data_IF_617243767091
#
_entry.id   IF_617243767091
#
_cell.length_a   1.000
_cell.length_b   1.000
_cell.length_c   1.000
_cell.angle_alpha   90.00
_cell.angle_beta   90.00
_cell.angle_gamma   90.00
#
_symmetry.space_group_name_H-M   'P 1'
#
loop_
_entity.id
_entity.type
_entity.pdbx_description
1 polymer ?
#
# COMPACT_ATOMS: atom_id res chain seq x y z
N UNK A 1 -10.89 23.41 -12.56
CA UNK A 1 -10.31 23.12 -11.50
C UNK A 1 -11.38 22.07 -10.61
N UNK A 2 -11.03 20.51 -10.49
CA UNK A 2 -12.16 20.23 -9.50
C UNK A 2 -11.71 21.01 -7.91
N UNK A 3 -12.62 21.19 -7.19
CA UNK A 3 -12.34 21.52 -6.02
C UNK A 3 -11.80 20.85 -4.44
N UNK A 4 -12.44 19.19 -4.95
CA UNK A 4 -11.64 18.40 -4.41
C UNK A 4 -9.81 18.18 -4.49
N UNK A 5 -9.63 17.98 -5.81
CA UNK A 5 -8.11 18.39 -6.11
C UNK A 5 -7.43 19.36 -5.59
N UNK A 6 -8.07 20.88 -5.31
CA UNK A 6 -7.39 21.84 -4.04
C UNK A 6 -7.53 21.54 -2.93
N UNK A 7 -8.53 21.15 -1.67
CA UNK A 7 -8.39 20.68 -0.76
C UNK A 7 -7.35 19.69 -0.43
N UNK A 8 -7.10 18.74 -1.63
CA UNK A 8 -6.50 17.89 -1.35
C UNK A 8 -4.93 18.33 -1.55
N UNK A 9 -4.84 19.50 -2.24
CA UNK A 9 -3.05 20.09 -2.38
C UNK A 9 -3.22 21.13 -1.10
N UNK A 10 -4.17 21.41 -0.73
CA UNK A 10 -4.27 22.29 0.50
C UNK A 10 -3.53 21.69 1.79
N UNK A 11 -4.47 20.37 1.74
CA UNK A 11 -3.92 19.19 3.03
C UNK A 11 -2.76 18.80 3.08
N UNK A 12 -2.15 18.37 2.07
CA UNK A 12 -0.86 17.63 1.46
C UNK A 12 -0.03 18.37 1.69
N UNK A 13 -0.31 19.75 1.70
CA UNK A 13 0.56 21.05 1.75
C UNK A 13 1.08 21.32 3.53
N UNK A 14 0.35 20.69 4.32
CA UNK A 14 0.41 20.85 5.47
C UNK A 14 1.45 20.30 6.22
N UNK A 15 1.78 19.02 5.49
CA UNK A 15 2.63 18.39 5.59
C UNK A 15 2.14 17.40 6.80
N UNK A 16 1.20 17.12 7.37
CA UNK A 16 0.58 16.41 8.44
C UNK A 16 -0.09 15.44 8.10
N UNK A 17 0.32 14.18 8.34
CA UNK A 17 -0.48 13.11 7.51
C UNK A 17 -2.09 12.32 7.98
N UNK A 18 -1.88 13.09 8.93
CA UNK A 18 -3.55 12.97 9.52
C UNK A 18 -4.94 14.11 9.13
N UNK A 19 -4.11 15.66 8.61
CA UNK A 19 -4.75 16.39 7.87
C UNK A 19 -4.84 16.01 6.53
N UNK A 20 -6.41 15.09 5.80
CA UNK A 20 -6.08 14.67 4.64
C UNK A 20 -7.58 14.75 4.68
N UNK A 21 -7.88 14.90 3.24
CA UNK A 21 -9.27 14.92 2.84
C UNK A 21 -9.37 13.79 1.91
N UNK A 22 -10.63 12.84 2.37
CA UNK A 22 -10.82 11.92 2.10
C UNK A 22 -11.72 11.22 0.77
N UNK A 23 -11.35 11.64 -0.37
CA UNK A 23 -11.61 11.39 -1.49
C UNK A 23 -11.63 10.14 -2.02
N UNK A 24 -10.51 9.24 -1.40
CA UNK A 24 -10.92 7.64 -1.93
C UNK A 24 -12.24 7.16 -1.74
N UNK A 25 -13.20 7.64 -0.50
CA UNK A 25 -14.55 7.10 -0.21
C UNK A 25 -15.29 7.29 -1.52
N UNK A 26 -15.48 7.99 -2.12
CA UNK A 26 -15.73 8.19 -3.51
C UNK A 26 -15.58 7.59 -5.13
N UNK A 27 -14.42 7.00 -4.03
CA UNK A 27 -13.53 5.65 -5.50
C UNK A 27 -14.44 4.51 -5.56
N UNK A 28 -14.87 4.19 -6.78
CA UNK A 28 -15.43 3.19 -7.22
C UNK A 28 -14.69 2.06 -7.64
N UNK A 29 -13.76 2.50 -8.67
CA UNK A 29 -12.68 1.83 -9.18
C UNK A 29 -11.62 1.18 -8.52
N UNK A 30 -11.01 -0.01 -9.54
CA UNK A 30 -9.76 -0.13 -8.35
C UNK A 30 -8.95 -1.09 -9.48
N UNK A 31 -7.69 -1.20 -9.74
CA UNK A 31 -6.93 -1.91 -10.36
C UNK A 31 -6.47 -3.37 -9.33
N UNK A 32 -6.61 -4.55 -9.29
CA UNK A 32 -6.72 -5.62 -8.36
C UNK A 32 -5.32 -5.90 -8.03
N UNK A 33 -4.17 -4.70 -8.59
CA UNK A 33 -2.88 -5.15 -8.22
C UNK A 33 -2.13 -3.93 -7.43
N UNK A 34 -1.22 -4.55 -6.44
CA UNK A 34 -0.90 -3.29 -5.80
C UNK A 34 0.69 -3.15 -5.65
N UNK A 35 1.55 -2.41 -5.28
CA UNK A 35 3.02 -1.95 -5.49
C UNK A 35 3.64 -2.02 -4.08
N UNK A 36 4.83 -2.41 -3.65
CA UNK A 36 5.45 -2.24 -2.80
C UNK A 36 6.29 -1.20 -3.30
N UNK A 37 6.93 0.33 -2.18
CA UNK A 37 7.38 1.23 -3.21
C UNK A 37 8.56 1.17 -2.39
N UNK A 38 10.20 1.64 -3.18
CA UNK A 38 10.71 1.84 -2.19
C UNK A 38 11.73 3.04 -3.11
N UNK A 39 11.99 4.03 -2.52
CA UNK A 39 12.70 5.19 -2.89
C UNK A 39 11.88 5.43 -4.73
N UNK A 40 12.56 4.82 -5.91
CA UNK A 40 12.19 4.96 -7.00
C UNK A 40 11.53 4.12 -7.73
N UNK A 41 11.89 2.87 -7.13
CA UNK A 41 11.28 1.40 -7.62
C UNK A 41 9.95 1.00 -6.98
N UNK A 42 9.37 -0.15 -8.04
CA UNK A 42 7.90 -0.60 -7.37
C UNK A 42 8.50 -1.75 -7.66
N UNK A 43 7.62 -2.96 -7.19
CA UNK A 43 7.68 -4.43 -7.13
C UNK A 43 5.70 -4.58 -7.09
N UNK A 44 5.62 -5.43 -7.62
CA UNK A 44 4.55 -6.11 -7.43
C UNK A 44 4.36 -6.65 -6.07
N UNK A 45 3.43 -6.15 -5.09
CA UNK A 45 3.04 -6.84 -4.17
C UNK A 45 2.14 -7.83 -3.95
N UNK A 46 0.81 -7.27 -4.66
CA UNK A 46 -0.69 -8.19 -4.88
C UNK A 46 -0.50 -8.11 -6.75
N UNK A 47 -1.33 -9.64 -6.93
CA UNK A 47 -1.71 -9.55 -8.38
C UNK A 47 -3.06 -10.37 -7.96
N UNK A 48 -4.33 -10.37 -8.90
CA UNK A 48 -4.95 -11.48 -9.28
C UNK A 48 -4.40 -12.71 -9.44
N UNK A 49 -4.92 -13.90 -8.93
CA UNK A 49 -4.42 -14.73 -9.31
C UNK A 49 -4.01 -15.33 -10.95
N UNK A 50 -4.99 -14.98 -11.86
CA UNK A 50 -5.10 -15.06 -13.70
C UNK A 50 -3.89 -14.10 -13.83
N UNK A 51 -3.36 -13.06 -13.17
CA UNK A 51 -1.98 -12.31 -13.12
C UNK A 51 -0.84 -12.95 -12.41
N UNK A 52 -0.63 -13.95 -11.51
CA UNK A 52 0.27 -14.57 -10.62
C UNK A 52 1.93 -14.21 -10.94
N UNK A 53 1.62 -14.84 -12.26
CA UNK A 53 3.20 -14.56 -13.04
C UNK A 53 3.86 -12.86 -12.79
N UNK A 54 3.16 -11.78 -12.49
CA UNK A 54 3.70 -10.99 -12.54
C UNK A 54 4.22 -10.38 -11.06
N UNK A 55 4.06 -11.55 -10.13
CA UNK A 55 4.32 -11.26 -8.65
C UNK A 55 5.96 -11.08 -8.38
N UNK A 56 6.33 -10.24 -7.54
CA UNK A 56 7.18 -10.10 -7.02
C UNK A 56 8.50 -9.40 -8.29
N UNK A 57 7.69 -9.19 -9.44
CA UNK A 57 8.30 -8.30 -10.52
C UNK A 57 8.59 -7.07 -10.48
N UNK A 58 9.83 -6.33 -10.77
CA UNK A 58 10.34 -4.84 -10.92
C UNK A 58 9.75 -4.16 -11.70
N UNK A 59 9.00 -3.42 -11.80
CA UNK A 59 8.12 -1.98 -12.56
C UNK A 59 8.98 -0.97 -12.60
N UNK A 60 9.16 -0.84 -14.01
CA UNK A 60 9.78 0.00 -14.31
C UNK A 60 8.93 1.51 -14.50
N UNK A 61 8.07 0.96 -15.06
CA UNK A 61 6.90 2.06 -15.88
C UNK A 61 5.81 1.65 -15.64
N UNK A 62 4.84 2.68 -15.61
CA UNK A 62 3.03 2.79 -15.63
C UNK A 62 2.55 3.65 -16.32
N UNK A 63 1.81 2.73 -17.45
CA UNK A 63 1.44 4.27 -18.17
C UNK A 63 2.22 5.16 -19.43
N UNK A 64 3.32 4.40 -19.12
CA UNK A 64 4.84 4.93 -20.06
C UNK A 64 5.68 5.72 -19.36
N UNK A 65 5.39 6.39 -18.13
CA UNK A 65 5.56 7.05 -17.38
C UNK A 65 6.66 6.15 -15.94
N UNK A 66 7.90 6.34 -15.35
CA UNK A 66 8.63 6.10 -14.54
C UNK A 66 7.73 6.33 -12.99
N UNK A 67 8.56 5.33 -12.69
CA UNK A 67 7.60 5.40 -11.25
C UNK A 67 8.12 6.47 -10.39
N UNK A 68 9.18 7.17 -10.66
CA UNK A 68 9.65 8.22 -10.02
C UNK A 68 8.73 9.62 -10.29
N UNK A 69 8.49 9.42 -11.59
CA UNK A 69 7.52 10.76 -11.87
C UNK A 69 6.07 10.45 -11.57
N UNK A 70 5.51 8.73 -11.55
CA UNK A 70 4.31 8.87 -10.85
C UNK A 70 4.30 9.92 -9.34
N UNK A 71 5.21 9.29 -8.46
CA UNK A 71 5.34 10.22 -7.12
C UNK A 71 5.89 11.29 -7.20
N UNK A 72 6.41 11.69 -8.18
CA UNK A 72 6.44 13.04 -7.95
C UNK A 72 4.88 14.04 -8.50
N UNK A 73 4.37 13.37 -9.75
CA UNK A 73 3.15 14.13 -9.49
C UNK A 73 1.83 13.65 -8.64
N UNK A 74 2.50 12.62 -7.60
CA UNK A 74 1.20 12.15 -6.66
C UNK A 74 1.79 13.14 -5.44
N UNK A 75 2.80 13.44 -5.12
CA UNK A 75 3.20 14.06 -3.66
C UNK A 75 2.25 15.42 -3.33
N UNK A 76 1.76 15.88 -4.53
CA UNK A 76 1.08 17.26 -3.85
C UNK A 76 -0.85 17.18 -3.60
N UNK A 77 -0.52 15.50 -3.78
CA UNK A 77 -2.27 14.80 -3.55
C UNK A 77 -2.50 14.03 -2.24
N UNK A 78 -1.41 13.92 -2.18
CA UNK A 78 -1.43 13.14 -0.60
C UNK A 78 -0.55 13.29 0.48
N UNK A 79 -1.60 13.63 1.10
CA UNK A 79 -0.79 13.63 2.95
C UNK A 79 0.28 12.78 3.79
N UNK A 80 1.12 13.34 3.92
CA UNK A 80 2.11 12.64 5.10
C UNK A 80 3.09 13.25 5.49
N UNK A 81 3.54 12.82 6.92
CA UNK A 81 4.61 13.32 7.88
C UNK A 81 5.93 13.36 7.43
N UNK A 82 6.34 12.72 6.69
CA UNK A 82 7.93 12.12 5.55
C UNK A 82 7.43 11.22 4.53
N UNK A 83 8.87 11.33 4.06
CA UNK A 83 8.75 10.49 2.66
C UNK A 83 8.46 9.27 2.79
N UNK A 84 8.65 8.46 3.86
CA UNK A 84 8.33 6.87 4.36
C UNK A 84 6.57 6.76 4.38
N UNK A 85 6.06 7.97 5.09
CA UNK A 85 4.73 8.01 5.04
C UNK A 85 3.95 8.00 3.63
N UNK A 86 4.56 8.93 3.12
CA UNK A 86 3.81 9.20 2.08
C UNK A 86 4.30 8.07 1.03
N UNK A 87 5.01 7.47 1.07
CA UNK A 87 5.62 5.97 0.00
C UNK A 87 4.07 5.11 0.37
N UNK A 88 4.61 4.50 2.10
CA UNK A 88 3.19 3.85 2.24
C UNK A 88 1.86 4.17 2.39
N UNK A 89 1.52 5.28 2.11
CA UNK A 89 0.01 5.93 1.64
C UNK A 89 -0.17 5.79 0.08
N UNK A 90 0.51 6.59 -0.60
CA UNK A 90 0.29 6.21 -1.77
C UNK A 90 0.30 5.10 -2.62
N UNK A 91 1.13 4.55 -1.84
CA UNK A 91 0.51 2.98 -2.74
C UNK A 91 -0.88 2.44 -2.45
N UNK A 92 -1.66 2.84 -1.58
CA UNK A 92 -2.77 2.21 -1.33
C UNK A 92 -3.40 2.60 -2.67
N UNK A 93 -3.53 4.50 -2.64
CA UNK A 93 -3.81 5.39 -3.42
C UNK A 93 -4.28 4.87 -4.85
N UNK A 94 -2.90 4.10 -5.64
CA UNK A 94 -2.38 3.63 -6.90
C UNK A 94 -3.32 2.31 -6.88
N UNK A 95 -3.84 1.89 -6.21
CA UNK A 95 -4.62 0.72 -6.15
C UNK A 95 -6.28 1.45 -6.73
N UNK A 96 -6.44 2.26 -6.45
CA UNK A 96 -8.00 3.20 -6.80
C UNK A 96 -7.68 3.92 -8.12
N UNK A 97 -8.22 3.16 -9.27
CA UNK A 97 -8.39 3.60 -10.32
C UNK A 97 -8.68 4.73 -10.70
N UNK A 98 -9.89 5.25 -10.05
CA UNK A 98 -10.14 6.58 -9.95
C UNK A 98 -9.07 7.85 -9.59
N UNK A 99 -8.24 7.26 -9.26
CA UNK A 99 -7.25 8.18 -8.58
C UNK A 99 -6.21 8.60 -9.96
N UNK A 100 -5.78 7.71 -10.71
CA UNK A 100 -4.99 7.82 -12.15
C UNK A 100 -5.55 9.76 -12.69
N UNK A 101 -6.77 9.66 -13.20
CA UNK A 101 -6.78 11.04 -13.94
C UNK A 101 -6.84 12.01 -12.73
N UNK A 102 -6.53 11.87 -11.64
CA UNK A 102 -5.92 13.33 -10.87
C UNK A 102 -4.69 13.73 -11.45
N UNK A 103 -3.93 12.53 -11.89
CA UNK A 103 -2.21 12.60 -12.04
C UNK A 103 -2.26 12.74 -13.53
N UNK A 104 -3.44 13.01 -14.62
CA UNK A 104 -3.20 13.16 -15.77
C UNK A 104 -3.46 12.10 -16.74
N UNK A 105 -3.73 10.42 -16.16
CA UNK A 105 -3.72 8.99 -16.58
C UNK A 105 -5.27 8.42 -17.01
N UNK A 106 -5.36 7.65 -17.82
CA UNK A 106 -6.28 6.60 -17.80
C UNK A 106 -6.65 6.13 -16.66
N UNK A 107 -7.90 5.52 -16.34
CA UNK A 107 -8.12 4.81 -15.12
C UNK A 107 -8.94 3.34 -15.95
N UNK A 108 -9.11 2.89 -16.89
CA UNK A 108 -9.54 1.80 -17.75
C UNK A 108 -8.36 1.15 -17.55
N UNK A 109 -7.10 1.32 -18.65
CA UNK A 109 -6.35 0.04 -18.24
C UNK A 109 -5.01 0.42 -17.80
N UNK A 110 -4.60 -0.05 -16.96
CA UNK A 110 -3.08 -0.40 -16.50
C UNK A 110 -2.20 -0.55 -16.81
N UNK A 111 -0.87 -0.47 -18.02
CA UNK A 111 0.25 -0.46 -18.65
C UNK A 111 1.16 -0.79 -17.42
N UNK A 112 2.16 -1.85 -17.50
CA UNK A 112 2.96 -2.31 -16.58
C UNK A 112 4.13 -2.69 -17.91
N UNK A 113 5.67 -2.01 -17.36
CA UNK A 113 6.37 -2.52 -17.82
C UNK A 113 7.30 -3.02 -17.16
N UNK A 114 8.04 -4.14 -17.17
CA UNK A 114 8.69 -4.53 -16.10
C UNK A 114 10.92 -4.83 -16.64
N UNK A 115 11.14 -4.91 -15.42
CA UNK A 115 12.87 -4.90 -15.69
C UNK A 115 13.46 -5.76 -16.03
N UNK A 116 12.42 -6.95 -16.95
CA UNK A 116 12.61 -7.95 -17.51
C UNK A 116 12.53 -8.06 -18.50
N UNK A 117 12.05 -6.16 -19.25
CA UNK A 117 11.55 -6.43 -20.33
C UNK A 117 10.17 -6.76 -20.71
N UNK A 118 9.52 -7.74 -20.43
CA UNK A 118 8.19 -8.15 -20.27
C UNK A 118 7.12 -7.05 -19.92
N UNK A 119 6.01 -6.81 -20.42
CA UNK A 119 4.86 -6.45 -20.05
C UNK A 119 3.54 -6.80 -20.22
N UNK A 120 2.56 -6.00 -19.14
CA UNK A 120 1.18 -6.82 -18.88
C UNK A 120 0.44 -5.51 -18.92
N UNK A 121 -1.15 -5.52 -19.18
CA UNK A 121 -2.24 -4.93 -19.41
C UNK A 121 -3.37 -5.71 -17.83
N UNK A 122 -3.56 -4.39 -16.80
CA UNK A 122 -4.73 -4.79 -15.52
C UNK A 122 -5.74 -4.17 -15.85
N UNK A 123 -6.72 -4.39 -16.45
CA UNK A 123 -8.26 -3.47 -16.43
C UNK A 123 -8.44 -3.29 -15.07
N UNK A 124 -9.47 -2.01 -15.08
CA UNK A 124 -9.83 -1.48 -13.94
C UNK A 124 -11.36 -2.64 -13.55
N UNK A 125 -11.35 -2.97 -12.13
CA UNK A 125 -13.00 -3.20 -12.13
C UNK A 125 -13.47 -2.33 -11.18
N UNK A 126 -14.86 -2.90 -10.96
CA UNK A 126 -15.88 -2.16 -9.65
C UNK A 126 -15.16 -2.49 -8.51
N UNK A 127 -15.10 -1.48 -7.13
CA UNK A 127 -14.17 -2.04 -6.12
C UNK A 127 -15.24 -3.00 -5.39
N UNK A 128 -16.33 -3.04 -5.33
CA UNK A 128 -17.26 -3.85 -4.97
C UNK A 128 -17.30 -5.69 -5.52
N UNK A 129 -16.67 -5.40 -6.73
CA UNK A 129 -16.48 -6.81 -7.59
C UNK A 129 -15.05 -7.78 -6.79
N UNK A 130 -13.98 -6.44 -6.41
CA UNK A 130 -12.92 -7.07 -5.68
C UNK A 130 -12.50 -8.33 -4.66
N UNK A 131 -12.39 -9.19 -5.21
CA UNK A 131 -12.17 -10.39 -4.14
C UNK A 131 -10.98 -10.79 -3.30
N UNK A 132 -10.78 -9.54 -1.92
CA UNK A 132 -9.93 -10.08 -1.60
C UNK A 132 -8.97 -11.75 -1.75
N UNK A 133 -10.07 -12.37 -1.01
CA UNK A 133 -9.74 -13.70 -0.93
C UNK A 133 -8.74 -13.89 -2.12
N UNK A 134 -9.08 -14.00 -3.75
CA UNK A 134 -8.50 -14.18 -4.36
C UNK A 134 -7.23 -13.24 -5.33
N UNK A 135 -6.52 -12.87 -4.52
CA UNK A 135 -5.56 -12.00 -4.90
C UNK A 135 -4.24 -12.33 -3.84
N UNK A 136 -3.36 -12.86 -4.81
CA UNK A 136 -2.21 -13.25 -4.68
C UNK A 136 -1.28 -12.27 -3.77
N UNK A 137 -0.36 -12.30 -2.78
CA UNK A 137 0.66 -11.79 -2.23
C UNK A 137 1.96 -12.17 -2.26
N UNK A 138 2.77 -11.61 -2.60
CA UNK A 138 4.44 -12.11 -2.85
C UNK A 138 5.12 -11.98 -1.23
N UNK A 139 5.20 -13.16 -0.90
CA UNK A 139 5.64 -12.99 0.21
C UNK A 139 7.35 -13.48 0.63
N UNK A 140 8.18 -13.22 -1.08
CA UNK A 140 9.66 -13.39 -1.08
C UNK A 140 10.34 -12.55 -0.33
N UNK A 141 11.48 -12.69 0.58
CA UNK A 141 12.43 -11.65 0.95
C UNK A 141 11.88 -11.13 2.10
N UNK A 142 10.00 -11.12 2.55
CA UNK A 142 9.89 -10.34 3.76
C UNK A 142 9.87 -11.29 5.04
N UNK A 143 10.09 -10.46 6.19
CA UNK A 143 10.16 -10.97 7.20
C UNK A 143 8.79 -11.38 7.48
N UNK A 144 7.99 -12.49 7.58
CA UNK A 144 6.68 -12.83 7.43
C UNK A 144 5.97 -11.46 8.91
N UNK A 145 5.18 -10.92 8.14
CA UNK A 145 4.50 -10.19 9.31
C UNK A 145 3.45 -11.36 9.60
N UNK A 146 3.32 -11.48 10.59
CA UNK A 146 2.05 -11.85 11.21
C UNK A 146 0.60 -11.20 11.44
N UNK A 147 -0.01 -10.70 10.29
CA UNK A 147 -1.08 -9.52 10.10
C UNK A 147 -2.28 -9.59 10.81
N UNK A 148 -2.46 -11.05 11.21
CA UNK A 148 -3.69 -10.72 12.18
C UNK A 148 -3.33 -11.10 13.69
N UNK A 149 -2.22 -10.83 13.84
CA UNK A 149 -1.78 -10.30 15.49
C UNK A 149 -1.73 -8.76 15.71
N UNK A 150 -2.07 -8.28 16.79
CA UNK A 150 -2.07 -6.78 17.37
C UNK A 150 0.08 -6.23 17.66
N UNK A 151 0.33 -7.48 18.08
CA UNK A 151 2.10 -7.69 17.98
C UNK A 151 2.26 -8.53 18.24
N UNK A 152 3.57 -9.40 17.38
CA UNK A 152 4.27 -10.07 17.73
C UNK A 152 5.98 -9.90 17.58
N UNK A 153 6.76 -11.54 18.04
CA UNK A 153 8.12 -11.31 18.12
C UNK A 153 8.55 -12.45 17.14
N UNK A 154 9.86 -12.59 17.01
CA UNK A 154 10.55 -13.26 16.26
C UNK A 154 12.11 -13.33 16.69
N UNK A 155 12.70 -14.52 17.24
CA UNK A 155 13.62 -14.32 17.82
C UNK A 155 14.82 -14.94 16.60
N UNK A 156 16.30 -14.47 15.86
CA UNK A 156 16.95 -15.33 14.76
C UNK A 156 17.77 -15.75 15.94
N UNK A 157 18.22 -16.63 16.31
CA UNK A 157 19.00 -17.11 17.52
C UNK A 157 20.65 -17.20 16.84
N UNK A 158 20.59 -17.30 15.22
CA UNK A 158 22.29 -17.65 14.78
C UNK A 158 22.87 -16.35 14.85
N UNK A 159 21.78 -15.20 14.21
CA UNK A 159 22.29 -13.12 14.14
C UNK A 159 22.00 -12.89 15.41
N UNK A 160 21.55 -13.31 16.59
CA UNK A 160 21.15 -12.47 17.57
C UNK A 160 20.91 -11.25 17.65
N UNK A 161 19.25 -11.57 16.54
CA UNK A 161 18.40 -10.13 16.53
C UNK A 161 17.16 -10.88 16.72
N UNK A 162 16.41 -9.82 17.69
CA UNK A 162 15.04 -9.79 17.78
C UNK A 162 14.17 -9.08 16.91
N UNK A 163 13.31 -9.60 16.17
CA UNK A 163 12.45 -8.37 15.32
C UNK A 163 11.17 -8.94 16.41
N UNK A 164 10.72 -7.20 16.20
CA UNK A 164 9.36 -6.92 17.02
C UNK A 164 8.60 -6.62 16.10
N UNK A 165 7.65 -6.92 16.08
CA UNK A 165 6.14 -6.38 14.90
C UNK A 165 5.02 -5.90 15.62
N UNK A 166 4.86 -4.56 15.57
CA UNK A 166 3.58 -3.86 15.95
C UNK A 166 2.89 -3.84 14.88
N UNK A 167 1.59 -3.92 14.93
CA UNK A 167 1.17 -4.07 13.85
C UNK A 167 -0.65 -2.84 14.28
N UNK A 168 -0.78 -2.73 15.48
CA UNK A 168 -1.47 -1.58 16.30
C UNK A 168 -1.53 -1.68 17.58
N UNK A 169 -1.09 -0.40 17.99
CA UNK A 169 -1.11 -0.11 19.10
C UNK A 169 -2.72 -0.35 20.18
N UNK A 170 -2.82 -1.28 20.36
CA UNK A 170 -4.25 -1.69 21.11
C UNK A 170 -4.01 -2.95 21.42
N UNK A 171 -4.36 -3.19 22.97
CA UNK A 171 -4.51 -4.27 23.50
C UNK A 171 -5.71 -4.64 24.16
N UNK A 172 -6.19 -6.10 24.90
CA UNK A 172 -7.54 -6.31 25.35
C UNK A 172 -8.52 -5.39 26.05
N UNK A 173 -7.62 -4.30 26.53
CA UNK A 173 -7.51 -3.23 27.80
C UNK A 173 -8.15 -2.32 26.81
N UNK A 174 -7.81 -1.87 26.12
CA UNK A 174 -8.07 -0.51 24.93
C UNK A 174 -8.90 -0.45 24.35
N UNK A 175 -8.91 -2.01 24.23
CA UNK A 175 -10.41 -2.86 22.42
C UNK A 175 -10.59 -3.93 23.53
N UNK A 176 -12.16 -4.07 24.15
CA UNK A 176 -12.69 -4.68 24.95
C UNK A 176 -13.03 -5.83 23.66
N UNK A 177 -13.13 -5.08 22.25
CA UNK A 177 -13.75 -6.49 21.52
C UNK A 177 -12.34 -7.49 21.05
N UNK A 178 -10.57 -6.89 21.63
CA UNK A 178 -10.06 -8.28 21.64
C UNK A 178 -9.61 -8.96 23.25
N UNK A 179 -11.07 -8.95 23.50
CA UNK A 179 -10.88 -10.28 24.61
C UNK A 179 -9.64 -11.39 24.60
N UNK A 180 -9.65 -11.88 23.54
CA UNK A 180 -8.58 -13.14 23.19
C UNK A 180 -7.03 -13.02 23.50
N UNK A 181 -6.67 -11.65 23.24
CA UNK A 181 -5.61 -10.99 22.70
C UNK A 181 -4.75 -10.99 24.00
N UNK A 182 -3.39 -11.48 24.66
CA UNK A 182 -2.35 -10.95 25.47
C UNK A 182 -3.10 -8.92 25.67
N UNK A 183 -2.17 -8.87 27.14
CA UNK A 183 -2.12 -7.78 27.05
C UNK A 183 -0.64 -7.14 27.14
N UNK A 184 -0.33 -6.33 26.67
CA UNK A 184 1.00 -5.64 25.86
C UNK A 184 1.88 -5.81 27.16
N UNK A 185 1.81 -5.77 28.68
CA UNK A 185 2.99 -6.15 29.74
C UNK A 185 2.86 -7.68 30.06
N UNK A 186 1.86 -8.27 29.37
CA UNK A 186 1.66 -10.05 29.10
C UNK A 186 2.87 -10.44 28.51
N UNK A 187 3.08 -9.63 26.56
CA UNK A 187 3.73 -10.12 26.11
C UNK A 187 5.19 -10.32 25.91
N UNK A 188 5.29 -8.94 26.95
CA UNK A 188 6.58 -8.12 26.85
C UNK A 188 7.63 -8.70 28.11
N UNK A 189 6.54 -9.65 28.85
CA UNK A 189 7.42 -10.45 29.82
C UNK A 189 7.55 -12.42 29.19
N UNK A 190 6.73 -12.27 28.22
CA UNK A 190 7.17 -13.56 27.53
C UNK A 190 8.68 -13.61 26.65
N UNK A 191 8.86 -12.04 25.89
CA UNK A 191 10.10 -12.16 25.27
C UNK A 191 11.46 -12.12 25.85
#
# INVERSE_FOLDING_TARGET
IDFKVCLAKLAASLGDGHTTVPFWMTFNKVFPVRFALNDNSAIVDVSPEDNREILGKEVTRINGKSIKHILQIARPLVSADNDANFENTVKEYLMFADFWPLLGMSNEILHLDFADGSSTEIAAIDKQNLKIAQLQQNNSGRVTSKRNTLFDYTIYDEESICYLQFNQFADRITHPQYQQLARFDEFTRDM
#
